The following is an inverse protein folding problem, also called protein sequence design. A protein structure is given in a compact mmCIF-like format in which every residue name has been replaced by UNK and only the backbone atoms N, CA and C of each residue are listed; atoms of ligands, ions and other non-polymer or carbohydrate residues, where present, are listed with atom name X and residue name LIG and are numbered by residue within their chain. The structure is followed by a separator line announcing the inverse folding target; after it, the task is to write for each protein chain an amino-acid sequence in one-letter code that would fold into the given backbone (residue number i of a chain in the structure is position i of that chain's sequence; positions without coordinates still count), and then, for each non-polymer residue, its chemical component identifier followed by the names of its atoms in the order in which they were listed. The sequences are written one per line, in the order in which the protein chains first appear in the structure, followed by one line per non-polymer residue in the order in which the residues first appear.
data_IF_635253091311
#
_entry.id   IF_635253091311
#
_cell.length_a   1.000
_cell.length_b   1.000
_cell.length_c   1.000
_cell.angle_alpha   90.00
_cell.angle_beta   90.00
_cell.angle_gamma   90.00
#
_symmetry.space_group_name_H-M   'P 1'
#
loop_
_entity.id
_entity.type
_entity.pdbx_description
1 polymer ?
#
# COMPACT_ATOMS: atom_id res chain seq x y z
N UNK A 1 -18.09 -36.37 73.67
CA UNK A 1 -18.65 -34.91 73.53
C UNK A 1 -19.52 -34.86 72.41
N UNK A 2 -20.98 -34.85 72.58
CA UNK A 2 -21.49 -35.44 70.63
C UNK A 2 -22.19 -33.70 70.61
N UNK A 3 -21.74 -33.17 69.29
CA UNK A 3 -21.71 -31.93 68.30
C UNK A 3 -23.35 -32.00 67.99
N UNK A 4 -23.74 -31.24 69.04
CA UNK A 4 -25.58 -30.93 68.22
C UNK A 4 -25.32 -30.77 67.18
N UNK A 5 -26.55 -31.56 66.72
CA UNK A 5 -27.31 -31.99 65.32
C UNK A 5 -27.64 -30.38 64.41
N UNK A 6 -27.88 -29.52 65.71
CA UNK A 6 -28.58 -28.32 64.99
C UNK A 6 -27.04 -27.62 64.30
N UNK A 7 -25.91 -27.32 64.80
CA UNK A 7 -24.84 -26.89 63.90
C UNK A 7 -24.33 -27.46 62.81
N UNK A 8 -24.51 -28.56 62.47
CA UNK A 8 -23.97 -29.32 61.73
C UNK A 8 -25.21 -29.20 59.97
N UNK A 9 -26.65 -28.64 60.37
CA UNK A 9 -27.33 -28.42 59.58
C UNK A 9 -27.16 -26.89 59.36
N UNK A 10 -26.31 -26.24 60.29
CA UNK A 10 -26.56 -24.60 59.89
C UNK A 10 -25.14 -24.92 59.19
N UNK A 11 -24.44 -25.00 59.23
CA UNK A 11 -22.83 -25.12 58.51
C UNK A 11 -23.23 -25.90 56.81
N UNK A 12 -23.88 -26.56 57.00
CA UNK A 12 -24.52 -27.19 55.49
C UNK A 12 -25.23 -25.92 54.78
N UNK A 13 -26.41 -25.58 55.21
CA UNK A 13 -26.87 -24.49 54.54
C UNK A 13 -26.10 -23.30 54.34
N UNK A 14 -24.92 -22.88 55.22
CA UNK A 14 -24.24 -22.07 54.84
C UNK A 14 -23.00 -21.87 53.49
N UNK A 15 -22.74 -23.00 54.03
CA UNK A 15 -22.15 -24.03 52.93
C UNK A 15 -22.15 -23.98 51.35
N UNK A 16 -23.29 -24.09 51.67
CA UNK A 16 -24.25 -24.68 50.11
C UNK A 16 -25.00 -22.85 49.57
N UNK A 17 -25.24 -21.99 50.38
CA UNK A 17 -25.58 -20.45 50.06
C UNK A 17 -24.10 -19.98 49.36
N UNK A 18 -23.08 -19.97 50.24
CA UNK A 18 -21.48 -19.63 49.58
C UNK A 18 -21.44 -20.22 48.30
N UNK A 19 -21.40 -21.72 48.10
CA UNK A 19 -21.35 -22.42 46.53
C UNK A 19 -22.11 -21.53 45.94
N UNK A 20 -23.09 -21.44 45.89
CA UNK A 20 -24.56 -21.00 44.62
C UNK A 20 -24.11 -19.22 44.75
N UNK A 21 -23.16 -18.42 45.73
CA UNK A 21 -23.15 -17.43 45.63
C UNK A 21 -21.74 -17.39 44.53
N UNK A 22 -20.63 -18.50 44.80
CA UNK A 22 -19.68 -18.56 43.81
C UNK A 22 -19.26 -18.75 42.72
N UNK A 23 -20.77 -19.59 42.34
CA UNK A 23 -21.03 -20.31 41.08
C UNK A 23 -21.63 -19.10 40.60
N UNK A 24 -22.69 -18.50 41.21
CA UNK A 24 -23.45 -16.95 40.63
C UNK A 24 -22.16 -16.16 40.09
N UNK A 25 -21.22 -15.98 41.03
CA UNK A 25 -20.16 -14.87 40.85
C UNK A 25 -19.55 -15.43 39.35
N UNK A 26 -18.88 -16.25 39.78
CA UNK A 26 -17.89 -17.44 38.17
C UNK A 26 -19.11 -17.28 37.10
N UNK A 27 -20.14 -17.43 37.03
CA UNK A 27 -21.14 -16.97 35.57
C UNK A 27 -21.43 -15.86 35.52
N UNK A 28 -21.28 -14.98 36.25
CA UNK A 28 -21.69 -13.41 35.90
C UNK A 28 -19.93 -12.91 35.20
N UNK A 29 -19.45 -13.61 35.60
CA UNK A 29 -18.15 -13.20 35.49
C UNK A 29 -17.68 -13.55 34.09
N UNK A 30 -17.93 -14.89 33.75
CA UNK A 30 -17.73 -15.70 32.47
C UNK A 30 -18.81 -15.11 31.91
N UNK A 31 -19.57 -14.84 31.54
CA UNK A 31 -20.63 -14.04 30.89
C UNK A 31 -20.05 -12.85 30.16
N UNK A 32 -20.03 -11.89 31.55
CA UNK A 32 -19.01 -11.07 31.04
C UNK A 32 -17.93 -10.61 30.38
N UNK A 33 -16.87 -11.81 30.54
CA UNK A 33 -15.67 -12.24 29.72
C UNK A 33 -16.09 -12.21 28.45
N UNK A 34 -17.15 -13.46 27.91
CA UNK A 34 -17.56 -13.65 26.88
C UNK A 34 -18.46 -12.61 25.96
N UNK A 35 -19.42 -11.47 26.65
CA UNK A 35 -19.76 -10.43 26.28
C UNK A 35 -18.67 -9.36 25.59
N UNK A 36 -18.07 -8.83 26.56
CA UNK A 36 -16.72 -8.51 26.10
C UNK A 36 -15.74 -9.05 24.77
N UNK A 37 -15.14 -10.13 25.05
CA UNK A 37 -14.72 -11.20 24.00
C UNK A 37 -16.04 -10.94 22.51
N UNK A 38 -16.86 -11.01 22.19
CA UNK A 38 -18.09 -10.75 21.67
C UNK A 38 -17.79 -9.28 21.23
N UNK A 39 -18.26 -8.69 22.08
CA UNK A 39 -17.99 -7.30 21.37
C UNK A 39 -16.40 -7.00 20.65
N UNK A 40 -15.38 -7.59 21.22
CA UNK A 40 -13.89 -7.31 20.61
C UNK A 40 -14.22 -7.78 19.24
N UNK A 41 -14.37 -9.29 19.37
CA UNK A 41 -14.64 -9.96 18.06
C UNK A 41 -15.35 -9.17 16.73
N UNK A 42 -17.00 -8.52 17.16
CA UNK A 42 -17.19 -8.01 16.26
C UNK A 42 -16.73 -6.78 15.54
N UNK A 43 -16.10 -6.13 17.17
CA UNK A 43 -15.16 -5.02 16.43
C UNK A 43 -14.19 -5.24 15.49
N UNK A 44 -13.36 -5.92 15.75
CA UNK A 44 -12.24 -6.95 15.21
C UNK A 44 -13.02 -7.26 13.83
N UNK A 45 -13.92 -7.69 13.80
CA UNK A 45 -14.66 -8.87 12.24
C UNK A 45 -15.09 -7.89 11.80
N UNK A 46 -16.01 -6.64 11.93
CA UNK A 46 -16.56 -5.14 11.18
C UNK A 46 -15.66 -4.88 10.58
N UNK A 47 -14.52 -4.96 11.34
CA UNK A 47 -13.77 -3.93 9.85
C UNK A 47 -13.18 -5.28 8.94
N UNK A 48 -13.38 -6.40 8.38
CA UNK A 48 -12.83 -6.99 8.27
C UNK A 48 -13.11 -7.09 6.42
N UNK A 49 -12.18 -7.68 5.78
CA UNK A 49 -12.78 -7.67 4.70
C UNK A 49 -13.30 -8.82 4.29
N UNK A 50 -15.01 -8.82 3.61
CA UNK A 50 -15.82 -9.65 3.53
C UNK A 50 -16.64 -9.71 2.49
N UNK A 51 -16.97 -10.51 1.68
CA UNK A 51 -17.72 -10.71 0.20
C UNK A 51 -18.86 -10.13 0.25
N UNK A 52 -19.77 -9.93 1.36
CA UNK A 52 -21.01 -9.58 1.70
C UNK A 52 -21.07 -7.90 2.11
N UNK A 53 -19.76 -7.66 2.73
CA UNK A 53 -19.70 -5.99 2.67
C UNK A 53 -19.34 -5.28 1.61
N UNK A 54 -18.67 -6.17 0.29
CA UNK A 54 -18.41 -5.96 -0.52
C UNK A 54 -19.56 -5.71 -2.14
N UNK A 55 -20.30 -6.26 -1.42
CA UNK A 55 -21.24 -6.73 -2.94
C UNK A 55 -22.22 -5.40 -2.04
N UNK A 56 -22.29 -5.33 -1.15
CA UNK A 56 -23.38 -3.93 -0.64
C UNK A 56 -22.68 -2.47 -0.70
N UNK A 57 -21.63 -2.67 -0.45
CA UNK A 57 -20.85 -0.63 -1.52
C UNK A 57 -20.68 -1.34 -3.01
N UNK A 58 -20.53 -2.39 -3.60
CA UNK A 58 -20.68 -1.79 -4.93
C UNK A 58 -22.20 -1.69 -5.42
N UNK A 59 -23.30 -2.31 -4.27
CA UNK A 59 -24.75 -2.44 -4.86
C UNK A 59 -25.12 -0.53 -4.47
N UNK A 60 -24.86 -0.46 -3.44
CA UNK A 60 -24.82 1.28 -3.30
C UNK A 60 -24.10 2.21 -3.89
N UNK A 61 -22.98 2.00 -4.63
CA UNK A 61 -22.55 2.37 -5.70
C UNK A 61 -23.14 2.79 -7.37
N UNK A 62 -23.99 1.21 -7.29
CA UNK A 62 -24.41 1.33 -9.12
C UNK A 62 -26.15 1.73 -8.29
N UNK A 63 -26.11 1.73 -7.03
CA UNK A 63 -27.68 2.49 -6.81
C UNK A 63 -27.19 3.95 -7.16
N UNK A 64 -26.12 4.56 -7.08
CA UNK A 64 -25.73 6.19 -6.96
C UNK A 64 -25.66 6.33 -8.02
N UNK A 65 -25.32 5.35 -8.79
CA UNK A 65 -25.06 5.83 -10.72
C UNK A 65 -26.28 6.02 -11.15
N UNK A 66 -27.22 5.03 -11.16
CA UNK A 66 -29.04 4.92 -11.46
C UNK A 66 -29.28 6.29 -11.48
N UNK A 67 -29.05 6.71 -9.80
CA UNK A 67 -30.15 8.37 -10.21
C UNK A 67 -28.86 9.59 -10.06
N UNK A 68 -27.58 9.23 -11.38
CA UNK A 68 -27.01 10.53 -11.62
C UNK A 68 -25.93 11.12 -10.69
N UNK A 69 -26.32 10.55 -9.18
CA UNK A 69 -25.46 11.09 -8.08
C UNK A 69 -23.93 11.13 -8.36
N UNK A 70 -23.43 10.06 -9.11
CA UNK A 70 -21.72 9.77 -9.71
C UNK A 70 -21.63 9.36 -10.94
N UNK A 71 -20.60 9.21 -11.62
CA UNK A 71 -20.64 9.02 -13.04
C UNK A 71 -18.81 8.38 -12.60
N UNK A 72 -18.53 8.01 -14.07
CA UNK A 72 -17.24 6.94 -14.93
C UNK A 72 -17.54 6.04 -15.86
N UNK A 73 -16.41 6.26 -16.66
CA UNK A 73 -16.12 5.15 -17.99
C UNK A 73 -16.80 3.52 -17.43
N UNK A 74 -16.10 3.32 -16.68
CA UNK A 74 -16.59 1.87 -15.50
C UNK A 74 -17.84 1.38 -15.20
N UNK A 75 -18.72 3.10 -15.21
CA UNK A 75 -20.11 2.40 -13.92
C UNK A 75 -20.51 1.97 -14.95
N UNK A 76 -21.16 2.17 -16.22
CA UNK A 76 -21.89 0.90 -17.09
C UNK A 76 -21.74 -0.37 -17.12
N UNK A 77 -20.40 -0.20 -17.50
CA UNK A 77 -19.88 -2.17 -17.27
C UNK A 77 -19.96 -2.73 -16.16
N UNK A 78 -20.07 -2.23 -15.14
CA UNK A 78 -20.03 -2.59 -13.56
C UNK A 78 -21.47 -3.12 -12.91
N UNK A 79 -22.56 -2.00 -13.11
CA UNK A 79 -23.68 -1.59 -13.26
C UNK A 79 -24.92 -1.70 -13.91
N UNK A 80 -24.37 -2.03 -15.20
CA UNK A 80 -25.26 -2.62 -16.08
C UNK A 80 -25.15 -3.28 -16.99
N UNK A 81 -24.29 -3.22 -17.81
CA UNK A 81 -23.66 -4.07 -18.87
C UNK A 81 -23.17 -5.50 -17.88
N UNK A 82 -22.95 -5.38 -16.94
CA UNK A 82 -22.45 -7.14 -16.19
C UNK A 82 -20.62 -7.36 -16.71
N UNK A 83 -20.36 -6.27 -17.10
CA UNK A 83 -19.31 -7.36 -18.09
C UNK A 83 -17.89 -6.80 -17.01
N UNK A 84 -17.92 -6.12 -15.77
CA UNK A 84 -17.48 -5.75 -14.76
C UNK A 84 -17.46 -6.60 -13.06
N UNK A 85 -16.89 -7.96 -13.15
CA UNK A 85 -17.73 -8.93 -11.91
C UNK A 85 -17.03 -8.80 -11.05
N UNK A 86 -17.47 -8.60 -9.98
CA UNK A 86 -16.76 -8.48 -8.38
C UNK A 86 -16.51 -10.27 -8.30
N UNK A 87 -14.90 -10.44 -8.02
CA UNK A 87 -14.87 -12.08 -7.48
C UNK A 87 -14.75 -12.29 -5.88
N UNK A 88 -13.75 -11.01 -5.34
CA UNK A 88 -13.65 -11.36 -3.54
C UNK A 88 -13.17 -10.26 -3.58
N UNK A 89 -13.50 -9.92 -1.81
CA UNK A 89 -12.71 -9.09 -1.17
C UNK A 89 -10.98 -9.29 -0.85
N UNK A 90 -10.17 -8.47 -1.38
CA UNK A 90 -8.51 -8.52 -0.74
C UNK A 90 -8.38 -7.60 -0.10
N UNK A 91 -8.52 -7.10 0.51
CA UNK A 91 -8.10 -5.68 1.55
C UNK A 91 -9.38 -4.87 2.21
N UNK A 92 -9.31 -4.51 3.13
CA UNK A 92 -10.34 -3.39 4.25
C UNK A 92 -9.78 -3.12 5.68
N UNK A 93 -9.33 -1.63 5.51
CA UNK A 93 -8.92 -2.05 6.79
C UNK A 93 -9.09 -0.32 6.91
N UNK A 94 -9.81 0.26 7.97
CA UNK A 94 -9.41 1.60 8.14
C UNK A 94 -10.20 2.64 6.53
N UNK A 95 -11.56 1.78 6.67
CA UNK A 95 -12.46 2.66 5.45
C UNK A 95 -11.59 1.96 3.64
N UNK A 96 -9.91 2.08 3.77
CA UNK A 96 -9.95 1.36 2.02
C UNK A 96 -9.91 0.29 2.00
N UNK A 97 -10.38 0.26 0.74
CA UNK A 97 -11.33 -1.34 0.00
C UNK A 97 -10.35 -1.56 -1.04
N UNK A 98 -9.90 -2.55 -0.94
CA UNK A 98 -9.06 -3.57 -2.33
C UNK A 98 -10.05 -4.83 -2.67
N UNK A 99 -10.61 -4.73 -3.75
CA UNK A 99 -11.62 -5.89 -4.21
C UNK A 99 -11.15 -5.99 -5.84
N UNK A 100 -11.12 -7.77 -5.66
CA UNK A 100 -10.65 -8.58 -6.94
C UNK A 100 -11.87 -8.15 -8.13
N UNK A 101 -12.08 -8.18 -9.28
CA UNK A 101 -12.96 -8.46 -10.27
C UNK A 101 -11.78 -8.62 -11.72
N UNK A 102 -13.33 -9.09 -12.52
CA UNK A 102 -13.02 -9.00 -13.86
C UNK A 102 -13.63 -8.33 -14.62
N UNK A 103 -13.08 -7.58 -15.71
CA UNK A 103 -13.29 -6.92 -16.84
C UNK A 103 -12.84 -7.21 -17.83
N UNK A 104 -14.01 -7.43 -18.77
CA UNK A 104 -13.43 -8.02 -19.93
C UNK A 104 -12.92 -9.51 -19.90
N UNK A 105 -12.85 -10.80 -19.15
CA UNK A 105 -12.36 -11.53 -18.56
C UNK A 105 -11.21 -11.67 -17.83
N UNK A 106 -10.52 -10.48 -18.54
CA UNK A 106 -9.13 -10.31 -17.32
C UNK A 106 -9.01 -9.56 -16.08
N UNK A 107 -8.48 -9.92 -15.21
CA UNK A 107 -8.22 -9.45 -13.42
C UNK A 107 -7.84 -8.17 -13.64
N UNK A 108 -8.60 -7.54 -12.82
CA UNK A 108 -8.84 -6.64 -12.00
C UNK A 108 -8.97 -5.96 -10.75
N UNK A 109 -8.22 -4.83 -10.03
CA UNK A 109 -8.34 -4.70 -8.58
C UNK A 109 -9.13 -3.26 -8.92
N UNK A 110 -10.38 -3.34 -8.07
CA UNK A 110 -11.04 -2.26 -8.00
C UNK A 110 -10.40 -1.24 -6.31
N UNK A 111 -10.11 0.09 -6.22
CA UNK A 111 -9.64 0.24 -5.20
C UNK A 111 -10.68 1.52 -4.63
N UNK A 112 -10.93 1.74 -3.37
CA UNK A 112 -11.17 3.25 -2.78
C UNK A 112 -10.30 3.89 -1.51
N UNK A 113 -10.34 4.90 -1.12
CA UNK A 113 -10.33 4.76 0.64
C UNK A 113 -11.30 4.91 1.50
N UNK A 114 -12.44 5.30 0.83
CA UNK A 114 -13.73 5.14 1.47
C UNK A 114 -14.76 4.58 1.01
N UNK A 115 -16.20 4.25 1.79
CA UNK A 115 -17.00 3.31 1.62
C UNK A 115 -17.95 3.42 0.76
N UNK A 116 -18.54 5.11 0.82
CA UNK A 116 -19.51 5.74 -0.14
C UNK A 116 -18.90 6.76 -0.42
N UNK A 117 -19.69 7.29 -1.53
CA UNK A 117 -19.57 8.61 -2.11
C UNK A 117 -19.88 9.94 -1.56
N UNK A 118 -21.22 9.42 -0.44
CA UNK A 118 -20.99 11.21 0.59
C UNK A 118 -19.59 10.95 1.33
N UNK A 119 -19.29 10.14 1.65
CA UNK A 119 -17.94 9.99 2.53
C UNK A 119 -16.85 11.19 1.96
N UNK A 120 -17.17 11.74 0.96
CA UNK A 120 -15.68 12.85 0.55
C UNK A 120 -16.37 13.94 0.79
N UNK A 121 -15.47 14.86 0.75
CA UNK A 121 -16.14 15.80 0.48
C UNK A 121 -16.46 16.67 -0.60
N UNK A 122 -17.75 17.45 -0.64
CA UNK A 122 -18.55 18.12 -1.74
C UNK A 122 -17.39 19.08 -1.90
N UNK A 123 -17.28 19.11 -3.45
CA UNK A 123 -16.67 20.40 -3.87
C UNK A 123 -17.63 21.72 -3.88
N UNK A 124 -17.28 22.93 -3.34
CA UNK A 124 -17.55 23.93 -2.73
C UNK A 124 -18.22 24.48 -3.90
N UNK A 125 -17.28 24.54 -5.09
CA UNK A 125 -17.85 25.06 -6.57
C UNK A 125 -19.16 24.65 -6.90
N UNK A 126 -19.33 23.46 -6.71
CA UNK A 126 -20.46 22.78 -7.14
C UNK A 126 -21.92 23.17 -6.52
N UNK A 127 -21.75 23.95 -5.16
CA UNK A 127 -23.19 24.29 -4.33
C UNK A 127 -23.39 25.74 -4.45
N UNK A 128 -22.67 26.36 -5.27
CA UNK A 128 -22.68 27.86 -5.75
C UNK A 128 -23.83 28.21 -6.96
N UNK A 129 -25.00 28.05 -6.43
CA UNK A 129 -25.75 28.61 -7.76
C UNK A 129 -25.64 30.05 -7.91
N UNK A 130 -25.03 30.01 -8.59
CA UNK A 130 -24.65 31.95 -9.11
C UNK A 130 -25.75 31.94 -10.05
N UNK A 131 -26.75 33.10 -9.84
CA UNK A 131 -28.05 32.99 -10.29
C UNK A 131 -27.49 33.06 -11.58
N UNK A 132 -27.83 32.77 -13.12
CA UNK A 132 -27.52 33.12 -14.23
C UNK A 132 -26.77 32.63 -15.16
N UNK A 133 -25.34 31.84 -14.75
CA UNK A 133 -24.31 30.95 -14.65
C UNK A 133 -24.83 29.78 -15.22
N UNK A 134 -25.08 28.69 -16.06
CA UNK A 134 -25.27 27.38 -16.40
C UNK A 134 -23.40 26.75 -16.53
N UNK A 135 -22.32 27.47 -16.41
CA UNK A 135 -21.45 26.82 -15.96
C UNK A 135 -20.54 27.48 -15.00
N UNK A 136 -19.56 26.70 -14.18
CA UNK A 136 -18.79 27.24 -12.71
C UNK A 136 -17.68 27.49 -14.24
N UNK A 137 -16.66 28.41 -13.48
CA UNK A 137 -15.31 28.90 -14.21
C UNK A 137 -14.29 28.00 -14.26
N UNK A 138 -13.87 27.44 -15.24
CA UNK A 138 -12.82 26.35 -15.19
C UNK A 138 -11.64 26.54 -15.00
N UNK A 139 -11.20 27.84 -14.74
CA UNK A 139 -9.71 28.22 -13.66
C UNK A 139 -10.25 27.98 -12.67
N UNK A 140 -10.85 28.52 -11.76
CA UNK A 140 -10.96 28.47 -10.25
C UNK A 140 -11.45 26.69 -10.14
N UNK A 141 -11.64 25.92 -10.97
CA UNK A 141 -11.71 24.58 -10.96
C UNK A 141 -10.29 23.55 -11.01
N UNK A 142 -9.65 24.00 -12.02
CA UNK A 142 -8.28 23.93 -12.25
C UNK A 142 -7.35 24.22 -11.15
N UNK A 143 -7.40 25.19 -10.62
CA UNK A 143 -6.88 25.86 -9.59
C UNK A 143 -7.17 25.12 -8.28
N UNK A 144 -8.52 23.93 -7.46
CA UNK A 144 -8.90 23.58 -6.51
C UNK A 144 -8.01 21.93 -6.98
N UNK A 145 -8.00 21.45 -8.02
CA UNK A 145 -7.82 20.61 -8.87
C UNK A 145 -5.95 20.58 -8.72
N UNK A 146 -5.16 21.63 -8.61
CA UNK A 146 -3.99 22.04 -8.32
C UNK A 146 -3.17 21.92 -7.02
N UNK A 147 -4.35 22.86 -6.28
CA UNK A 147 -4.26 22.40 -4.98
C UNK A 147 -4.40 21.25 -4.36
N UNK A 148 -5.51 20.31 -4.57
CA UNK A 148 -5.04 18.84 -3.98
C UNK A 148 -3.90 18.49 -4.64
N UNK A 149 -3.74 18.38 -5.90
CA UNK A 149 -2.78 17.50 -6.48
C UNK A 149 -1.32 18.08 -5.67
N UNK A 150 -1.20 19.22 -5.47
CA UNK A 150 -0.08 20.00 -4.58
C UNK A 150 0.29 18.97 -3.09
N UNK A 151 -1.11 19.36 -2.47
CA UNK A 151 -1.03 19.22 -1.33
C UNK A 151 -1.19 17.09 -1.16
N UNK A 152 -1.39 16.59 -2.23
CA UNK A 152 -1.11 14.98 -2.47
C UNK A 152 0.52 14.66 -2.15
N UNK A 153 0.91 15.16 -3.25
CA UNK A 153 2.06 14.95 -3.74
C UNK A 153 3.69 15.90 -3.04
N UNK A 154 3.26 17.26 -2.89
CA UNK A 154 4.08 18.01 -2.07
C UNK A 154 5.11 18.62 -3.34
N UNK A 155 4.37 18.88 -4.89
CA UNK A 155 5.11 19.37 -6.00
C UNK A 155 4.38 20.69 -6.21
N UNK A 156 4.44 21.41 -6.83
CA UNK A 156 3.95 22.29 -7.79
C UNK A 156 3.95 21.73 -9.13
N UNK A 157 2.56 21.70 -9.67
CA UNK A 157 2.64 21.13 -10.99
C UNK A 157 2.07 22.05 -12.02
N UNK A 158 2.24 21.97 -13.18
CA UNK A 158 1.56 22.65 -14.27
C UNK A 158 1.00 22.50 -14.82
N UNK A 159 -0.42 23.32 -15.19
CA UNK A 159 -2.21 23.33 -15.90
C UNK A 159 -1.70 21.94 -16.90
N UNK A 160 -0.32 22.09 -18.08
CA UNK A 160 0.06 20.89 -18.86
C UNK A 160 -0.37 19.54 -18.07
N UNK A 161 0.24 19.41 -16.89
CA UNK A 161 0.37 18.29 -16.03
C UNK A 161 -0.88 17.49 -15.67
N UNK A 162 -1.94 18.40 -15.06
CA UNK A 162 -2.87 18.01 -14.56
C UNK A 162 -3.88 17.91 -15.60
N UNK A 163 -3.56 18.80 -17.12
CA UNK A 163 -4.58 17.87 -18.04
C UNK A 163 -5.09 17.09 -18.77
N UNK A 164 -4.73 15.58 -18.31
CA UNK A 164 -4.35 14.41 -18.13
C UNK A 164 -5.55 13.93 -17.03
N UNK A 165 -5.50 14.52 -15.79
CA UNK A 165 -6.25 14.28 -14.42
C UNK A 165 -7.51 15.10 -15.16
N UNK A 166 -7.65 15.56 -15.95
CA UNK A 166 -8.79 17.09 -16.55
C UNK A 166 -9.39 17.13 -17.99
N UNK A 167 -9.40 15.82 -18.98
CA UNK A 167 -10.23 15.71 -19.60
C UNK A 167 -11.60 16.45 -20.11
N UNK A 168 -11.17 17.61 -20.48
CA UNK A 168 -12.56 18.46 -20.52
C UNK A 168 -13.82 18.17 -20.72
N UNK A 169 -14.58 18.01 -19.63
CA UNK A 169 -15.81 16.80 -19.84
C UNK A 169 -17.18 17.97 -20.54
N UNK A 170 -17.45 18.19 -21.37
CA UNK A 170 -18.88 18.82 -21.96
C UNK A 170 -19.88 18.51 -21.96
N UNK A 171 -20.65 18.78 -21.43
CA UNK A 171 -22.28 18.02 -21.86
C UNK A 171 -23.14 18.36 -20.18
N UNK A 172 -23.72 17.98 -20.61
CA UNK A 172 -25.47 18.25 -19.65
C UNK A 172 -25.33 17.52 -18.51
N UNK A 173 -24.43 16.34 -17.62
CA UNK A 173 -23.95 15.95 -16.80
C UNK A 173 -22.40 16.31 -16.35
N UNK A 174 -22.03 17.45 -16.48
CA UNK A 174 -20.55 18.26 -16.01
C UNK A 174 -20.32 18.25 -14.66
N UNK A 175 -21.54 18.83 -14.03
CA UNK A 175 -21.35 18.60 -12.53
C UNK A 175 -21.14 17.62 -11.77
N UNK A 176 -21.98 16.25 -12.39
CA UNK A 176 -21.89 15.03 -11.40
C UNK A 176 -20.44 14.41 -12.04
N UNK A 177 -19.99 14.65 -12.93
CA UNK A 177 -18.42 14.38 -13.66
C UNK A 177 -17.61 14.68 -13.02
N UNK A 178 -17.54 16.11 -12.38
CA UNK A 178 -16.62 16.78 -11.77
C UNK A 178 -16.82 16.37 -10.27
N UNK A 179 -17.93 16.21 -9.80
CA UNK A 179 -18.07 15.51 -7.97
C UNK A 179 -17.53 14.34 -8.34
N UNK A 180 -17.37 13.71 -9.47
CA UNK A 180 -17.21 12.05 -9.23
C UNK A 180 -15.56 12.05 -9.77
N UNK A 181 -15.18 12.95 -10.36
CA UNK A 181 -13.89 12.95 -10.28
C UNK A 181 -13.11 13.95 -9.23
N UNK A 182 -13.74 14.51 -8.51
CA UNK A 182 -13.33 15.53 -7.04
C UNK A 182 -12.82 14.01 -5.89
N UNK A 183 -13.88 13.37 -6.23
CA UNK A 183 -13.84 12.64 -5.03
C UNK A 183 -12.77 11.59 -5.35
N UNK A 184 -12.12 11.46 -6.43
CA UNK A 184 -11.14 10.52 -6.88
C UNK A 184 -9.70 11.04 -6.42
N UNK A 185 -9.51 12.40 -6.43
CA UNK A 185 -8.52 13.52 -6.69
C UNK A 185 -8.07 13.79 -5.01
N UNK A 186 -9.07 13.49 -3.84
CA UNK A 186 -9.19 13.32 -2.54
C UNK A 186 -8.25 12.02 -1.73
N UNK A 187 -7.85 11.03 -2.60
CA UNK A 187 -7.19 9.69 -2.92
C UNK A 187 -5.93 9.73 -3.32
N UNK A 188 -4.94 9.68 -2.48
CA UNK A 188 -3.86 9.95 -2.75
C UNK A 188 -3.20 9.11 -3.62
N UNK A 189 -3.11 7.72 -3.80
CA UNK A 189 -3.22 6.60 -3.68
C UNK A 189 -3.23 6.47 -5.42
N UNK A 190 -4.70 7.36 -5.77
CA UNK A 190 -5.38 7.26 -7.24
C UNK A 190 -4.12 8.91 -8.38
N UNK A 191 -4.19 9.86 -7.27
CA UNK A 191 -3.14 10.46 -7.80
C UNK A 191 -1.70 9.97 -8.31
N UNK A 192 -1.38 9.76 -7.46
CA UNK A 192 0.25 8.94 -7.76
C UNK A 192 0.05 8.08 -8.88
N UNK A 193 -0.59 7.37 -9.26
CA UNK A 193 -0.61 6.33 -10.19
C UNK A 193 -1.43 6.64 -11.20
N UNK A 194 -2.50 8.22 -11.39
CA UNK A 194 -2.76 8.56 -12.57
C UNK A 194 -1.81 9.89 -13.00
N UNK A 195 -1.15 9.93 -12.09
CA UNK A 195 0.37 10.88 -12.82
C UNK A 195 1.89 10.49 -13.29
N UNK A 196 1.88 9.19 -12.91
CA UNK A 196 3.16 8.79 -12.73
C UNK A 196 3.29 7.07 -13.44
N UNK A 197 1.92 6.72 -13.99
CA UNK A 197 1.84 5.74 -14.73
C UNK A 197 2.27 5.93 -16.20
N UNK A 198 2.28 7.06 -16.74
CA UNK A 198 3.11 7.66 -18.31
C UNK A 198 4.51 7.52 -17.82
N UNK A 199 5.34 8.08 -16.48
CA UNK A 199 6.54 8.47 -16.65
C UNK A 199 7.65 6.79 -16.13
N UNK A 200 6.63 5.77 -15.22
CA UNK A 200 7.27 4.56 -14.91
C UNK A 200 6.86 3.55 -14.83
N UNK A 201 7.00 2.05 -15.45
CA UNK A 201 6.73 1.27 -15.60
C UNK A 201 6.68 0.12 -14.47
N UNK A 202 7.41 1.33 -12.93
CA UNK A 202 7.04 0.55 -12.36
C UNK A 202 5.77 0.84 -10.96
N UNK A 203 4.88 1.18 -11.58
CA UNK A 203 3.68 1.40 -11.35
C UNK A 203 2.63 1.26 -11.73
N UNK A 204 1.52 0.98 -10.69
CA UNK A 204 0.55 0.58 -11.40
C UNK A 204 -0.39 1.34 -12.59
N UNK A 205 -1.27 0.85 -13.57
CA UNK A 205 -2.02 1.38 -14.59
C UNK A 205 -3.69 1.52 -14.26
N UNK A 206 -3.96 3.01 -14.44
CA UNK A 206 -5.25 3.23 -14.14
C UNK A 206 -5.54 2.54 -15.12
N UNK A 207 -7.13 1.53 -14.56
CA UNK A 207 -8.08 1.98 -16.23
C UNK A 207 -9.19 2.22 -16.30
N UNK A 208 -9.57 2.56 -15.15
CA UNK A 208 -10.54 3.36 -15.72
C UNK A 208 -11.54 3.65 -14.08
N UNK A 209 -12.49 4.46 -14.03
CA UNK A 209 -13.15 4.75 -12.73
C UNK A 209 -14.65 4.65 -12.43
N UNK A 210 -15.59 4.75 -11.97
CA UNK A 210 -17.19 4.43 -11.67
C UNK A 210 -16.76 5.38 -9.95
N UNK A 211 -17.49 6.74 -9.94
CA UNK A 211 -17.43 7.47 -9.00
C UNK A 211 -16.32 7.34 -8.47
N UNK A 212 -16.20 6.78 -6.67
CA UNK A 212 -14.89 7.09 -6.03
C UNK A 212 -14.28 6.01 -5.76
N UNK A 213 -14.84 4.95 -7.08
CA UNK A 213 -13.56 3.85 -7.18
C UNK A 213 -13.09 3.87 -8.00
N UNK A 214 -11.91 3.49 -8.36
CA UNK A 214 -11.08 3.04 -9.63
C UNK A 214 -10.37 1.88 -9.84
N UNK A 215 -10.19 1.29 -10.87
CA UNK A 215 -9.98 0.28 -11.31
C UNK A 215 -8.48 0.55 -12.13
N UNK A 216 -7.46 -0.71 -11.76
CA UNK A 216 -6.32 -1.08 -11.54
C UNK A 216 -6.08 -2.24 -11.96
N UNK A 217 -4.85 -2.68 -12.87
CA UNK A 217 -4.22 -4.26 -13.08
C UNK A 217 -4.01 -4.91 -12.01
N UNK A 218 -4.64 -6.17 -11.92
CA UNK A 218 -4.56 -7.00 -11.15
C UNK A 218 -3.28 -8.10 -11.35
N UNK A 219 -2.09 -7.72 -10.14
CA UNK A 219 -0.50 -8.52 -9.98
C UNK A 219 -0.93 -9.15 -8.63
N UNK A 220 -0.19 -10.36 -8.79
CA UNK A 220 -0.53 -11.14 -7.30
C UNK A 220 1.09 -10.34 -6.48
N UNK A 221 0.22 -9.95 -5.49
CA UNK A 221 1.06 -8.90 -4.19
C UNK A 221 2.56 -10.60 -3.81
N UNK A 222 3.14 -9.62 -3.05
CA UNK A 222 4.08 -10.65 -2.82
C UNK A 222 3.43 -10.91 -1.03
N UNK A 223 4.47 -11.52 -0.26
CA UNK A 223 3.77 -12.30 0.87
C UNK A 223 4.79 -12.77 1.55
N UNK A 224 5.15 -12.26 2.92
CA UNK A 224 6.36 -12.01 4.01
C UNK A 224 6.22 -13.78 4.43
N UNK A 225 5.56 -14.10 4.72
CA UNK A 225 5.75 -16.23 4.63
C UNK A 225 5.99 -17.13 3.63
N UNK A 226 5.91 -16.24 2.38
CA UNK A 226 6.14 -16.69 1.44
C UNK A 226 7.53 -17.21 0.84
N UNK A 227 8.20 -18.23 0.94
CA UNK A 227 9.78 -18.52 0.64
C UNK A 227 10.46 -18.19 -0.40
N UNK A 228 10.20 -17.46 -1.00
CA UNK A 228 10.78 -16.29 -2.20
C UNK A 228 10.21 -14.81 -2.16
N UNK A 229 9.43 -14.32 -1.07
CA UNK A 229 8.47 -13.35 -0.81
C UNK A 229 7.57 -13.00 -1.92
N UNK A 230 7.22 -13.47 -2.71
CA UNK A 230 7.05 -13.49 -4.46
C UNK A 230 6.24 -14.97 -4.76
N UNK A 231 5.04 -15.06 -5.12
CA UNK A 231 4.72 -15.97 -6.10
C UNK A 231 5.11 -16.67 -7.34
N UNK A 232 6.57 -16.41 -7.47
CA UNK A 232 7.24 -17.09 -8.74
C UNK A 232 6.66 -17.98 -9.65
N UNK A 233 5.66 -18.62 -9.64
CA UNK A 233 5.73 -19.51 -10.14
C UNK A 233 3.94 -19.33 -11.04
N UNK A 234 3.47 -18.15 -10.54
CA UNK A 234 2.34 -17.89 -10.51
C UNK A 234 2.61 -16.59 -12.06
N UNK A 235 3.69 -15.53 -11.39
CA UNK A 235 4.70 -14.80 -12.26
C UNK A 235 4.76 -14.98 -13.42
N UNK A 236 5.88 -16.38 -13.40
CA UNK A 236 6.51 -17.07 -14.71
C UNK A 236 5.18 -17.70 -15.22
N UNK A 237 4.15 -18.42 -14.83
CA UNK A 237 3.26 -19.21 -15.44
C UNK A 237 3.24 -20.43 -16.14
N UNK A 238 4.54 -20.82 -15.02
CA UNK A 238 5.37 -22.60 -15.48
C UNK A 238 5.57 -22.75 -14.38
N UNK A 239 5.79 -24.12 -13.61
CA UNK A 239 6.11 -24.34 -12.35
C UNK A 239 7.62 -24.06 -12.71
N UNK A 240 8.05 -23.43 -11.82
CA UNK A 240 9.81 -23.28 -11.51
C UNK A 240 10.59 -24.39 -10.79
N UNK A 241 10.28 -25.21 -10.79
CA UNK A 241 10.71 -26.88 -10.63
C UNK A 241 12.42 -27.18 -10.17
N UNK A 242 13.25 -26.17 -10.77
CA UNK A 242 14.00 -26.36 -10.66
C UNK A 242 14.96 -25.19 -10.02
N UNK A 243 15.64 -25.42 -8.93
CA UNK A 243 16.74 -24.08 -8.15
C UNK A 243 17.49 -23.22 -8.75
N UNK A 244 17.31 -23.73 -9.93
CA UNK A 244 18.17 -22.63 -11.55
C UNK A 244 17.54 -21.91 -11.82
N UNK A 245 16.32 -22.27 -12.21
CA UNK A 245 14.83 -21.60 -12.86
C UNK A 245 14.23 -20.29 -11.16
N UNK A 246 14.31 -21.16 -10.67
CA UNK A 246 14.27 -20.05 -9.30
C UNK A 246 15.00 -18.99 -9.09
N UNK A 247 16.51 -19.01 -8.89
CA UNK A 247 17.66 -18.34 -8.99
C UNK A 247 17.60 -17.31 -10.50
N UNK A 248 17.52 -17.83 -11.18
CA UNK A 248 16.94 -16.30 -12.28
C UNK A 248 15.58 -15.51 -12.19
N UNK A 249 14.70 -16.13 -11.69
CA UNK A 249 13.68 -15.78 -11.22
C UNK A 249 14.51 -14.13 -10.11
N UNK A 250 14.26 -14.46 -9.37
CA UNK A 250 15.53 -13.73 -8.00
C UNK A 250 16.24 -13.46 -8.61
N UNK A 251 16.81 -13.08 -9.13
CA UNK A 251 18.24 -12.15 -9.78
C UNK A 251 17.21 -11.22 -10.64
N UNK A 252 16.53 -11.46 -11.67
CA UNK A 252 15.50 -10.75 -13.16
C UNK A 252 14.85 -9.61 -11.50
N UNK A 253 14.03 -10.07 -10.67
CA UNK A 253 13.29 -9.14 -9.90
C UNK A 253 14.16 -8.55 -8.88
N UNK A 254 15.52 -8.78 -8.36
CA UNK A 254 16.68 -7.81 -8.09
C UNK A 254 16.79 -6.95 -8.64
N UNK A 255 17.35 -7.19 -10.29
CA UNK A 255 17.69 -6.40 -10.56
C UNK A 255 16.25 -5.14 -10.85
N UNK A 256 14.89 -5.68 -11.48
CA UNK A 256 13.82 -5.20 -11.53
C UNK A 256 14.01 -3.88 -10.07
N UNK A 257 14.04 -4.40 -9.20
CA UNK A 257 13.89 -3.70 -7.95
C UNK A 257 15.22 -2.61 -7.73
N UNK A 258 16.38 -2.54 -8.33
CA UNK A 258 17.39 -1.28 -8.60
C UNK A 258 16.82 -0.81 -9.97
N UNK A 259 16.31 -1.18 -10.74
CA UNK A 259 15.78 -0.33 -12.08
C UNK A 259 14.70 0.54 -11.20
N UNK A 260 13.70 -0.01 -10.74
CA UNK A 260 12.29 1.38 -9.87
C UNK A 260 13.24 1.84 -8.71
N UNK A 261 14.34 1.58 -8.16
CA UNK A 261 14.74 2.69 -7.19
C UNK A 261 15.71 3.70 -8.33
N UNK A 262 16.33 3.64 -9.46
CA UNK A 262 16.67 4.24 -9.80
C UNK A 262 15.87 5.28 -11.13
N UNK A 263 14.61 4.40 -11.33
CA UNK A 263 13.47 5.60 -11.67
C UNK A 263 12.97 6.24 -10.64
N UNK A 264 12.93 5.94 -9.40
CA UNK A 264 12.35 6.96 -7.96
C UNK A 264 13.19 7.62 -7.78
N UNK A 265 14.62 7.74 -7.93
CA UNK A 265 15.76 8.24 -7.52
C UNK A 265 16.03 9.61 -8.67
N UNK A 266 15.88 9.32 -9.94
CA UNK A 266 16.47 9.91 -10.98
C UNK A 266 15.21 10.46 -11.59
N UNK A 267 14.49 9.98 -12.65
CA UNK A 267 13.51 9.88 -13.30
C UNK A 267 12.38 11.29 -13.32
N UNK A 268 11.71 11.67 -12.00
CA UNK A 268 11.00 12.90 -11.45
C UNK A 268 11.99 13.74 -11.04
N UNK A 269 11.12 14.67 -11.08
CA UNK A 269 11.43 16.25 -10.92
C UNK A 269 12.35 16.09 -9.36
N UNK A 270 11.88 15.82 -8.17
CA UNK A 270 12.13 15.16 -7.06
C UNK A 270 11.98 13.60 -6.49
N UNK A 271 13.18 13.44 -5.84
CA UNK A 271 13.25 12.19 -5.70
C UNK A 271 11.96 11.35 -4.63
N UNK A 272 10.90 10.51 -4.72
CA UNK A 272 10.32 9.88 -4.39
C UNK A 272 10.38 8.78 -3.49
N UNK A 273 10.26 8.99 -1.78
CA UNK A 273 10.68 8.40 -0.80
C UNK A 273 9.52 6.99 -0.70
N UNK A 274 9.96 6.16 -0.70
CA UNK A 274 9.29 4.55 -0.02
C UNK A 274 9.07 4.56 1.25
N UNK A 275 8.09 4.85 2.07
CA UNK A 275 8.40 5.36 4.16
C UNK A 275 7.72 3.47 4.53
N UNK A 276 7.18 2.37 3.58
CA UNK A 276 6.70 1.29 4.04
C UNK A 276 6.87 0.48 2.88
N UNK A 277 7.88 -0.12 3.06
CA UNK A 277 8.88 -1.24 2.21
C UNK A 277 8.56 -2.58 2.73
N UNK A 278 7.59 -3.49 2.10
CA UNK A 278 7.61 -4.94 2.68
C UNK A 278 6.96 -5.46 1.17
N UNK A 279 6.71 -6.67 1.05
CA UNK A 279 6.81 -7.59 -0.10
C UNK A 279 5.19 -7.24 -0.50
N UNK A 280 4.18 -6.84 0.50
CA UNK A 280 2.68 -7.01 0.36
C UNK A 280 2.37 -5.68 -0.37
N UNK A 281 3.18 -4.67 -0.81
CA UNK A 281 3.21 -3.61 -0.96
C UNK A 281 4.38 -3.39 -2.61
N UNK A 282 4.27 -4.59 -2.91
CA UNK A 282 5.03 -5.10 -4.16
C UNK A 282 4.51 -6.08 -4.98
N UNK A 283 4.70 -5.77 -6.53
CA UNK A 283 3.71 -7.22 -7.21
C UNK A 283 4.92 -7.27 -8.72
N UNK A 284 4.67 -8.46 -8.87
CA UNK A 284 5.39 -8.67 -10.02
C UNK A 284 4.63 -9.19 -11.71
N UNK A 285 5.22 -8.50 -12.39
CA UNK A 285 4.54 -8.64 -13.79
C UNK A 285 5.50 -10.02 -13.94
N UNK A 286 4.84 -10.33 -15.36
CA UNK A 286 4.91 -11.96 -16.08
C UNK A 286 6.88 -11.37 -16.67
N UNK A 287 7.08 -10.47 -17.30
CA UNK A 287 8.28 -10.25 -17.56
C UNK A 287 9.45 -9.87 -16.14
N UNK A 288 8.86 -10.07 -14.90
CA UNK A 288 9.37 -10.40 -14.06
C UNK A 288 10.09 -8.56 -13.42
N UNK A 289 9.33 -7.52 -14.15
CA UNK A 289 9.18 -5.87 -14.07
C UNK A 289 8.29 -6.00 -12.38
N UNK A 290 9.19 -5.03 -11.06
CA UNK A 290 8.52 -4.83 -9.86
C UNK A 290 7.38 -3.68 -10.39
N UNK A 291 6.54 -3.59 -9.55
CA UNK A 291 5.68 -2.60 -9.39
C UNK A 291 5.16 -2.72 -8.57
N UNK A 292 5.05 -1.33 -7.71
CA UNK A 292 4.64 -0.63 -6.32
C UNK A 292 3.02 -0.58 -6.80
N UNK A 293 2.47 -1.90 -5.53
CA UNK A 293 0.92 -1.80 -5.27
C UNK A 293 -0.13 -0.94 -4.58
N UNK A 294 1.18 -0.91 -3.48
CA UNK A 294 0.37 0.24 -2.55
C UNK A 294 1.31 1.50 -2.39
N UNK A 295 1.15 2.64 -2.36
CA UNK A 295 1.67 4.02 -2.43
C UNK A 295 1.31 4.86 -1.13
N UNK A 296 0.17 4.81 -0.47
CA UNK A 296 -0.38 5.60 0.77
C UNK A 296 1.08 6.04 1.18
N UNK A 297 1.82 5.30 1.48
CA UNK A 297 3.41 5.91 1.97
C UNK A 297 4.88 6.29 1.19
N UNK A 298 4.23 6.51 -0.08
CA UNK A 298 5.44 7.04 -1.13
C UNK A 298 4.98 8.86 -0.89
N UNK A 299 5.93 9.40 -0.87
CA UNK A 299 6.59 10.83 -0.77
C UNK A 299 7.48 11.43 -1.86
N UNK A 300 7.09 12.52 -2.43
CA UNK A 300 8.30 13.20 -2.81
C UNK A 300 9.15 13.72 -1.67
N UNK A 301 9.93 14.32 -2.48
CA UNK A 301 11.21 15.42 -1.36
C UNK A 301 10.36 16.22 -0.36
N UNK A 302 10.10 17.35 -1.09
CA UNK A 302 9.61 18.24 -0.68
C UNK A 302 8.15 17.98 0.36
N UNK A 303 7.72 16.94 0.17
CA UNK A 303 6.60 16.69 1.36
C UNK A 303 7.23 15.78 2.35
N UNK A 304 8.19 14.81 2.12
CA UNK A 304 8.88 13.79 3.42
C UNK A 304 9.82 15.40 3.90
N UNK A 305 10.17 15.83 3.18
CA UNK A 305 10.56 17.43 4.51
C UNK A 305 9.57 17.06 5.38
N UNK A 306 8.90 18.13 4.91
CA UNK A 306 7.47 18.36 6.11
C UNK A 306 7.39 17.38 6.97
N UNK A 307 7.18 16.49 6.39
CA UNK A 307 6.76 15.14 7.16
C UNK A 307 7.68 14.86 8.28
N UNK A 308 9.23 15.20 8.08
CA UNK A 308 10.07 14.83 9.09
C UNK A 308 10.75 15.87 10.12
N UNK A 309 10.47 17.10 9.95
CA UNK A 309 10.49 17.91 10.68
C UNK A 309 9.11 18.10 11.80
N UNK A 310 9.40 17.44 12.38
CA UNK A 310 9.28 17.54 14.27
C UNK A 310 9.99 17.53 15.53
N UNK A 311 9.08 17.51 16.02
CA UNK A 311 10.08 18.32 17.81
C UNK A 311 10.36 16.98 17.70
N UNK A 312 11.68 16.78 18.88
CA UNK A 312 12.62 15.24 19.23
C UNK A 312 13.18 15.64 19.99
N UNK A 313 13.19 14.44 20.97
CA UNK A 313 14.19 14.36 22.35
C UNK A 313 15.53 13.54 21.81
N UNK A 314 15.13 12.61 20.87
CA UNK A 314 16.37 11.61 20.33
C UNK A 314 16.20 10.83 18.70
N UNK A 315 17.01 10.88 18.24
CA UNK A 315 16.79 10.11 17.24
C UNK A 315 15.86 8.87 16.63
N UNK A 316 15.04 8.32 17.83
CA UNK A 316 13.98 7.52 17.75
C UNK A 316 12.32 8.37 17.15
N UNK A 317 12.73 9.44 17.19
CA UNK A 317 11.57 10.33 17.57
C UNK A 317 11.27 10.79 15.74
N UNK A 318 12.23 10.62 15.43
CA UNK A 318 12.68 11.18 13.74
C UNK A 318 12.63 9.99 13.08
N UNK A 319 11.79 9.02 13.41
CA UNK A 319 11.48 7.53 12.32
C UNK A 319 10.29 7.75 12.12
N UNK A 320 10.04 7.98 10.62
CA UNK A 320 8.52 7.81 9.95
C UNK A 320 8.49 6.70 9.35
N UNK A 321 7.99 5.85 9.84
CA UNK A 321 7.79 4.33 9.06
C UNK A 321 9.46 4.05 9.01
N UNK A 322 9.71 3.68 7.38
CA UNK A 322 11.05 3.04 6.95
C UNK A 322 11.99 4.59 6.58
N UNK A 323 11.20 5.96 6.62
CA UNK A 323 12.25 7.24 7.15
C UNK A 323 12.44 7.42 7.64
N UNK A 324 14.10 7.44 8.13
CA UNK A 324 14.73 8.28 9.28
C UNK A 324 15.12 9.66 9.08
N UNK A 325 15.00 10.18 10.08
CA UNK A 325 15.68 11.83 10.25
C UNK A 325 16.90 11.19 11.50
N UNK A 326 17.15 12.58 11.81
CA UNK A 326 17.86 12.54 12.57
C UNK A 326 17.91 14.09 13.66
N UNK A 327 18.03 13.78 15.02
CA UNK A 327 17.52 14.87 15.98
C UNK A 327 18.63 15.73 16.40
N UNK A 328 18.31 17.18 15.82
CA UNK A 328 19.11 18.35 16.37
C UNK A 328 18.79 18.26 18.04
N UNK A 329 19.73 17.87 19.00
CA UNK A 329 19.57 18.13 20.16
C UNK A 329 19.63 19.56 21.00
N UNK A 330 19.83 20.50 19.88
CA UNK A 330 20.37 21.83 20.38
C UNK A 330 18.92 22.88 20.14
N UNK A 331 18.47 22.51 18.73
CA UNK A 331 17.29 22.86 18.61
C UNK A 331 16.05 21.86 18.58
N UNK A 332 15.80 21.08 19.73
CA UNK A 332 15.15 19.39 19.66
C UNK A 332 14.24 19.45 18.47
N UNK A 333 15.05 19.75 17.57
CA UNK A 333 13.73 18.95 15.74
C UNK A 333 14.87 18.44 14.83
N UNK A 334 13.77 17.10 14.29
CA UNK A 334 14.63 16.02 13.52
C UNK A 334 14.58 17.14 12.12
N UNK A 335 15.97 16.75 11.70
CA UNK A 335 16.16 17.16 10.28
C UNK A 335 15.62 17.00 9.50
N UNK A 336 15.09 17.92 8.64
CA UNK A 336 14.24 17.93 7.12
C UNK A 336 14.64 16.73 6.10
N UNK A 337 15.93 16.18 6.39
CA UNK A 337 16.64 15.14 5.65
C UNK A 337 16.50 13.38 5.86
N UNK A 338 16.10 12.99 4.96
CA UNK A 338 15.97 11.40 5.38
C UNK A 338 17.36 11.05 5.18
N UNK A 339 17.66 9.87 6.39
CA UNK A 339 19.20 9.30 6.30
C UNK A 339 19.45 8.49 5.64
N UNK A 340 18.40 7.78 5.65
CA UNK A 340 18.38 6.40 5.10
C UNK A 340 17.71 6.45 3.91
N UNK A 341 17.89 5.34 2.60
CA UNK A 341 17.16 5.98 1.37
C UNK A 341 16.53 4.66 1.09
N UNK A 342 15.99 4.19 -0.61
CA UNK A 342 14.93 3.48 -0.58
C UNK A 342 15.52 1.67 -0.90
N UNK A 343 16.73 2.03 -1.38
CA UNK A 343 17.70 0.86 -1.81
C UNK A 343 18.10 0.07 -0.78
N UNK A 344 18.36 1.26 0.66
CA UNK A 344 19.10 0.64 1.88
C UNK A 344 17.99 -0.52 2.56
N UNK A 345 16.84 -0.01 2.24
CA UNK A 345 15.74 -0.48 3.12
C UNK A 345 15.14 -1.84 2.45
N UNK A 346 15.36 -1.79 0.87
CA UNK A 346 15.05 -3.14 0.32
C UNK A 346 15.94 -3.96 0.34
N UNK A 347 17.44 -3.56 0.63
CA UNK A 347 18.26 -4.45 1.13
C UNK A 347 18.05 -5.10 1.75
N UNK A 348 17.59 -4.72 2.98
CA UNK A 348 17.28 -4.93 4.44
C UNK A 348 16.32 -5.98 4.71
N UNK A 349 15.13 -5.47 4.29
CA UNK A 349 13.76 -6.37 4.00
C UNK A 349 13.22 -7.03 2.95
N UNK A 350 14.27 -7.41 1.83
CA UNK A 350 14.01 -8.15 0.82
C UNK A 350 15.09 -8.98 0.41
N UNK A 351 16.47 -7.86 -0.10
CA UNK A 351 17.58 -8.62 -0.68
C UNK A 351 17.78 -9.68 0.52
N UNK A 352 18.14 -9.45 1.73
CA UNK A 352 18.69 -10.01 2.75
C UNK A 352 18.03 -11.27 3.00
N UNK A 353 16.47 -11.58 2.81
CA UNK A 353 15.59 -12.75 2.74
C UNK A 353 16.11 -14.06 1.47
N UNK A 354 16.52 -13.01 0.21
CA UNK A 354 17.00 -13.87 -0.82
C UNK A 354 18.30 -14.63 -0.55
N UNK A 355 19.56 -13.77 -0.14
CA UNK A 355 20.69 -13.60 -0.65
C UNK A 355 21.07 -13.81 0.77
N UNK A 356 21.67 -15.05 1.47
CA UNK A 356 22.26 -16.24 0.61
C UNK A 356 21.09 -17.54 1.08
N UNK A 357 19.98 -17.42 1.62
CA UNK A 357 19.29 -18.60 1.74
C UNK A 357 18.41 -19.24 0.49
N UNK A 358 18.00 -18.43 0.05
CA UNK A 358 17.06 -18.85 -1.62
C UNK A 358 17.80 -18.63 -2.48
N UNK A 359 18.83 -18.46 -2.72
CA UNK A 359 19.44 -18.00 -3.80
C UNK A 359 21.00 -19.21 -4.21
N UNK A 360 20.38 -20.14 -3.56
CA UNK A 360 21.28 -21.22 -3.45
C UNK A 360 21.74 -22.28 -4.96
N UNK A 361 21.88 -22.04 -6.24
CA UNK A 361 22.11 -22.67 -7.44
C UNK A 361 23.64 -22.69 -7.59
N UNK A 362 23.67 -24.44 -8.02
CA UNK A 362 25.13 -25.04 -8.88
C UNK A 362 25.25 -24.24 -9.73
N UNK A 363 24.65 -23.38 -10.79
CA UNK A 363 24.99 -22.62 -11.74
C UNK A 363 25.65 -21.26 -11.70
N UNK A 364 25.63 -20.77 -9.98
CA UNK A 364 26.81 -19.92 -9.63
C UNK A 364 27.37 -20.10 -8.86
N UNK A 365 28.42 -19.31 -9.74
CA UNK A 365 30.09 -19.78 -8.40
C UNK A 365 29.62 -19.61 -7.02
N UNK A 366 30.14 -20.14 -6.38
CA UNK A 366 30.38 -20.00 -4.87
C UNK A 366 30.92 -18.76 -3.98
N UNK A 367 32.14 -18.27 -5.25
CA UNK A 367 32.49 -16.76 -5.03
C UNK A 367 31.83 -15.37 -5.15
N UNK A 368 31.16 -15.51 -6.23
CA UNK A 368 29.93 -14.41 -6.84
C UNK A 368 29.03 -14.69 -5.27
N UNK A 369 28.12 -15.90 -5.41
CA UNK A 369 27.23 -15.81 -4.04
C UNK A 369 27.54 -15.20 -2.92
N UNK A 370 28.81 -15.51 -2.55
CA UNK A 370 29.56 -14.57 -1.25
C UNK A 370 29.68 -13.14 -1.25
N UNK A 371 30.39 -12.40 -2.36
CA UNK A 371 30.46 -11.07 -3.05
C UNK A 371 28.56 -10.74 -2.79
N UNK A 372 27.53 -11.30 -3.17
CA UNK A 372 26.45 -10.54 -3.38
C UNK A 372 25.98 -10.92 -2.17
N UNK A 373 26.46 -11.82 -1.16
CA UNK A 373 25.73 -11.58 0.08
C UNK A 373 26.57 -10.29 1.06
N UNK A 374 27.33 -10.58 0.44
CA UNK A 374 28.42 -8.88 1.39
C UNK A 374 27.63 -7.98 0.81
N UNK A 375 27.72 -7.50 -0.64
CA UNK A 375 27.13 -6.55 -1.15
C UNK A 375 25.81 -6.20 -0.59
N UNK A 376 24.94 -6.99 -0.18
CA UNK A 376 23.43 -6.76 0.25
C UNK A 376 23.67 -6.46 1.87
N UNK A 377 24.65 -6.91 2.62
CA UNK A 377 24.81 -6.66 3.98
C UNK A 377 25.26 -5.42 4.13
N UNK A 378 26.13 -4.86 3.47
CA UNK A 378 27.18 -3.62 3.38
C UNK A 378 25.67 -2.68 2.78
N UNK A 379 24.97 -3.22 2.01
CA UNK A 379 24.14 -2.51 1.81
C UNK A 379 23.05 -1.96 2.27
N UNK A 380 22.64 -2.68 3.46
CA UNK A 380 21.46 -2.64 4.07
C UNK A 380 21.91 -2.21 5.09
N UNK A 381 23.12 -2.22 6.02
CA UNK A 381 24.15 -1.63 6.99
C UNK A 381 25.17 -0.87 7.11
N UNK A 382 25.49 0.29 6.22
CA UNK A 382 26.38 1.03 5.42
C UNK A 382 27.25 1.39 6.47
N UNK A 383 26.88 1.27 7.75
CA UNK A 383 27.58 1.67 9.01
C UNK A 383 27.97 3.13 9.74
N UNK A 384 27.92 3.69 10.78
CA UNK A 384 27.84 4.66 10.74
C UNK A 384 29.35 5.58 10.02
N UNK A 385 29.26 6.14 8.95
CA UNK A 385 30.28 7.01 8.35
C UNK A 385 29.77 8.01 8.23
N UNK A 386 30.62 9.25 8.84
CA UNK A 386 30.02 10.45 9.64
C UNK A 386 29.46 11.54 8.29
N UNK A 387 28.39 12.02 8.20
CA UNK A 387 28.02 12.82 7.23
C UNK A 387 28.43 13.52 6.25
N UNK A 388 29.23 13.72 5.29
CA UNK A 388 29.54 13.58 4.37
C UNK A 388 29.92 13.21 3.00
N UNK A 389 29.81 11.44 3.51
CA UNK A 389 29.76 10.18 2.65
C UNK A 389 28.56 9.78 1.89
N UNK A 390 27.27 9.79 2.64
CA UNK A 390 26.00 9.36 2.43
C UNK A 390 25.63 8.88 0.79
N UNK A 391 25.66 10.15 0.16
CA UNK A 391 26.04 10.25 -1.31
C UNK A 391 26.80 9.58 -2.21
N UNK A 392 27.99 9.09 -1.76
CA UNK A 392 28.89 8.65 -2.62
C UNK A 392 28.45 6.48 -2.16
N UNK A 393 28.16 6.51 -1.07
CA UNK A 393 28.44 5.56 -0.30
C UNK A 393 26.84 4.52 -0.67
N UNK A 394 26.03 5.63 -1.12
CA UNK A 394 24.73 5.07 -1.44
C UNK A 394 24.75 4.70 -3.44
N UNK A 395 25.90 5.52 -4.01
CA UNK A 395 25.89 5.21 -5.50
C UNK A 395 26.81 4.08 -5.53
N UNK A 396 28.00 3.78 -4.90
CA UNK A 396 28.89 2.59 -4.95
C UNK A 396 27.73 1.26 -4.62
N UNK A 397 26.90 1.21 -3.76
CA UNK A 397 26.46 0.08 -3.50
C UNK A 397 25.50 -0.27 -4.43
N UNK A 398 24.60 0.72 -5.33
CA UNK A 398 23.80 0.88 -6.38
C UNK A 398 24.86 0.00 -7.48
N UNK A 399 25.80 0.69 -7.37
CA UNK A 399 26.48 -0.16 -8.84
C UNK A 399 27.37 -1.26 -8.56
N UNK A 400 27.45 -1.73 -7.26
CA UNK A 400 28.37 -2.74 -6.93
C UNK A 400 27.12 -3.58 -7.08
N UNK A 401 26.28 -3.54 -6.66
CA UNK A 401 25.04 -4.88 -6.42
C UNK A 401 24.23 -5.10 -8.04
N UNK A 402 24.27 -3.99 -8.74
CA UNK A 402 23.79 -4.20 -10.20
C UNK A 402 25.14 -4.94 -10.81
N UNK A 403 26.47 -4.28 -10.59
CA UNK A 403 27.38 -5.17 -11.20
C UNK A 403 27.08 -7.37 -11.06
N UNK A 404 26.66 -7.13 -9.43
CA UNK A 404 26.86 -8.65 -9.59
C UNK A 404 25.73 -9.40 -9.59
N UNK A 405 24.49 -8.68 -9.70
CA UNK A 405 23.28 -9.17 -10.45
C UNK A 405 23.52 -9.46 -11.95
N UNK A 406 24.24 -8.49 -12.43
CA UNK A 406 24.46 -8.77 -14.01
C UNK A 406 25.50 -9.99 -14.27
N UNK A 407 26.73 -10.14 -13.20
CA UNK A 407 27.25 -11.04 -13.17
C UNK A 407 26.56 -12.43 -13.21
N UNK A 408 25.85 -12.45 -11.74
CA UNK A 408 25.09 -13.41 -11.82
C UNK A 408 24.26 -14.01 -12.80
N UNK A 409 23.50 -12.95 -13.66
CA UNK A 409 22.39 -13.29 -14.68
C UNK A 409 23.71 -13.94 -15.80
N UNK A 410 24.88 -13.51 -16.18
CA UNK A 410 25.47 -14.31 -17.14
C UNK A 410 25.90 -15.64 -16.57
N UNK A 411 26.29 -15.84 -15.40
CA UNK A 411 26.63 -17.50 -15.18
C UNK A 411 25.18 -18.22 -15.58
N UNK A 412 24.02 -17.74 -14.92
CA UNK A 412 23.29 -18.76 -14.74
C UNK A 412 22.51 -18.81 -16.36
N UNK A 413 22.39 -17.68 -17.44
CA UNK A 413 22.47 -18.03 -19.03
C UNK A 413 23.49 -18.89 -19.82
N UNK A 414 24.67 -19.02 -18.99
CA UNK A 414 25.79 -19.90 -19.32
C UNK A 414 25.27 -21.60 -19.56
N UNK A 415 24.70 -21.94 -18.50
CA UNK A 415 24.18 -23.20 -17.75
C UNK A 415 23.30 -23.82 -18.41
N UNK A 416 22.32 -22.81 -19.17
CA UNK A 416 21.30 -23.11 -20.13
C UNK A 416 21.61 -23.53 -21.69
N UNK A 417 22.92 -23.61 -21.56
CA UNK A 417 23.88 -23.58 -23.31
C UNK A 417 24.39 -25.14 -23.13
#
# INVERSE_FOLDING_TARGET
MKVPVGIRRLRWKLGRRCTLLFVLFWTICWLLVVTLFLQVHRSVFSERCTDEKSRRILARLCYDYQRSVLMGDLCEDLCVAGKLVYQRCLYYERGKKVLQATWHGQPVVLKSKKETFSSFQPLVLLDEEVEGSKDFPEEELLLMIAIEVKNALGLEISNSTIGPLWSGRKGPHRKVQVASMWSLLQQEEYIYFSLLQDFSHHVLQVLGSCGHFYAVEYLAAGHPRHRTLFPLEEVAGIPLVSDQGQAKAINNIALSFLDMVNHFDNDFSHRLHLCDIKPENFAIRNDFTVVAIDVDMAFFEPKMRDILEQNCTGDEDCNFFDCFSKCDLRINKCGAQRVNNNLQVICDKIFRHWFPSNFRSSAVTLQLQEQLQKAVYECADPGISETSHHHRVSSNSFSELYRLLQATQRELQKSEN
#
